data_IF_719288879833
#
_entry.id   IF_719288879833
#
_cell.length_a   1.000
_cell.length_b   1.000
_cell.length_c   1.000
_cell.angle_alpha   90.00
_cell.angle_beta   90.00
_cell.angle_gamma   90.00
#
_symmetry.space_group_name_H-M   'P 1'
#
loop_
_entity.id
_entity.type
_entity.pdbx_description
1 polymer ?
#
# COMPACT_ATOMS: atom_id res chain seq x y z
N UNK A 1 -7.20 -20.97 7.48
CA UNK A 1 -6.09 -20.27 6.75
C UNK A 1 -6.78 -18.76 6.68
N UNK A 2 -6.01 -17.82 6.49
CA UNK A 2 -6.44 -16.31 5.96
C UNK A 2 -7.40 -16.50 4.25
N UNK A 3 -6.75 -17.70 4.27
CA UNK A 3 -7.29 -18.51 2.26
C UNK A 3 -8.66 -19.04 2.73
N UNK A 4 -9.24 -18.92 4.07
CA UNK A 4 -10.77 -19.55 4.15
C UNK A 4 -11.65 -18.19 3.91
N UNK A 5 -11.36 -17.16 4.87
CA UNK A 5 -11.53 -15.65 5.45
C UNK A 5 -11.93 -14.95 4.35
N UNK A 6 -11.18 -14.82 2.74
CA UNK A 6 -11.12 -14.14 1.56
C UNK A 6 -11.21 -14.80 0.56
N UNK A 7 -12.37 -14.22 0.03
CA UNK A 7 -12.54 -14.95 -1.35
C UNK A 7 -11.46 -14.37 -2.29
N UNK A 8 -10.49 -15.15 -2.88
CA UNK A 8 -9.62 -14.38 -4.17
C UNK A 8 -9.38 -15.32 -5.29
N UNK A 9 -9.08 -14.47 -6.40
CA UNK A 9 -8.88 -15.81 -7.24
C UNK A 9 -7.58 -16.36 -7.11
N UNK A 10 -7.23 -16.86 -7.91
CA UNK A 10 -5.61 -17.48 -7.83
C UNK A 10 -3.99 -16.09 -8.11
N UNK A 11 -5.36 -15.57 -9.08
CA UNK A 11 -3.73 -14.33 -9.19
C UNK A 11 -4.20 -13.77 -7.91
N UNK A 12 -5.15 -13.06 -7.59
CA UNK A 12 -5.68 -12.25 -6.24
C UNK A 12 -4.44 -12.93 -4.92
N UNK A 13 -4.92 -14.20 -4.74
CA UNK A 13 -3.94 -14.87 -3.70
C UNK A 13 -2.84 -15.03 -3.30
N UNK A 14 -1.90 -14.96 -5.30
CA UNK A 14 -0.58 -14.87 -5.34
C UNK A 14 0.29 -13.55 -4.79
N UNK A 15 -0.46 -12.25 -5.20
CA UNK A 15 -0.30 -11.34 -4.86
C UNK A 15 -0.46 -10.83 -3.58
N UNK A 16 -1.18 -11.49 -2.77
CA UNK A 16 -1.28 -11.35 -1.16
C UNK A 16 -0.24 -12.70 -0.67
N UNK A 17 0.09 -13.40 -1.16
CA UNK A 17 1.02 -14.14 -0.48
C UNK A 17 2.43 -13.28 -0.76
N UNK A 18 2.48 -12.58 -1.73
CA UNK A 18 3.87 -12.00 -2.31
C UNK A 18 4.05 -10.71 -1.35
N UNK A 19 3.00 -10.15 -0.90
CA UNK A 19 2.75 -8.74 0.14
C UNK A 19 2.73 -9.11 1.32
N UNK A 20 3.04 -10.46 1.93
CA UNK A 20 3.14 -10.79 3.25
C UNK A 20 4.45 -11.59 3.22
N UNK A 21 5.34 -12.24 2.28
CA UNK A 21 6.87 -12.11 1.88
C UNK A 21 7.79 -10.97 2.23
N UNK A 22 6.58 -10.08 1.49
CA UNK A 22 7.71 -8.77 1.39
C UNK A 22 7.92 -8.25 2.81
N UNK A 23 5.88 -7.92 3.51
CA UNK A 23 6.29 -7.20 4.80
C UNK A 23 6.73 -8.08 5.83
N UNK A 24 7.32 -9.42 5.52
CA UNK A 24 7.57 -10.51 6.79
C UNK A 24 9.45 -10.39 6.23
N UNK A 25 10.04 -10.10 5.42
CA UNK A 25 11.20 -9.28 5.40
C UNK A 25 11.59 -8.10 5.25
N UNK A 26 10.62 -7.19 5.61
CA UNK A 26 11.06 -6.05 5.86
C UNK A 26 11.00 -5.68 7.44
N UNK A 27 9.62 -6.56 7.69
CA UNK A 27 9.50 -6.60 9.29
C UNK A 27 11.03 -7.44 10.10
N UNK A 28 11.86 -7.75 9.94
CA UNK A 28 12.71 -8.71 10.00
C UNK A 28 13.64 -7.47 10.24
N UNK A 29 14.25 -6.13 9.55
CA UNK A 29 15.22 -5.17 9.24
C UNK A 29 14.75 -4.13 9.83
N UNK A 30 13.23 -3.66 9.47
CA UNK A 30 12.61 -2.31 10.05
C UNK A 30 11.43 -2.42 10.58
N UNK A 31 11.01 -1.54 11.48
CA UNK A 31 9.62 -1.49 12.02
C UNK A 31 8.50 -0.69 11.07
N UNK A 32 8.95 -0.19 10.24
CA UNK A 32 8.23 0.32 9.01
C UNK A 32 7.92 -0.39 7.68
N UNK A 33 6.94 -0.48 6.92
CA UNK A 33 6.58 -0.62 5.73
C UNK A 33 6.39 0.19 4.83
N UNK A 34 6.73 0.67 3.75
CA UNK A 34 6.56 1.65 2.80
C UNK A 34 5.57 1.11 2.07
N UNK A 35 4.74 2.24 1.69
CA UNK A 35 3.53 2.05 0.89
C UNK A 35 3.89 1.46 -0.62
N UNK A 36 3.06 0.27 -0.85
CA UNK A 36 3.62 -0.89 -2.04
C UNK A 36 2.52 -0.88 -2.84
N UNK A 37 2.01 -1.28 -4.31
CA UNK A 37 1.26 -2.08 -5.37
C UNK A 37 1.88 -2.73 -5.45
N UNK A 38 0.89 -4.26 -5.74
CA UNK A 38 1.35 -4.69 -6.53
C UNK A 38 0.44 -5.23 -7.34
N UNK A 39 1.00 -5.55 -9.16
CA UNK A 39 -0.01 -5.74 -9.59
C UNK A 39 0.66 -7.05 -10.56
N UNK A 40 -0.32 -8.14 -11.44
CA UNK A 40 0.26 -8.54 -12.40
C UNK A 40 0.98 -7.98 -13.50
N UNK A 41 1.83 -8.43 -14.09
CA UNK A 41 2.58 -8.20 -15.60
C UNK A 41 1.64 -8.65 -16.71
N UNK A 42 1.89 -7.88 -17.72
CA UNK A 42 0.87 -8.33 -18.71
C UNK A 42 0.71 -9.40 -19.54
N UNK A 43 0.39 -10.42 -19.97
CA UNK A 43 0.77 -11.66 -19.62
C UNK A 43 0.04 -12.51 -18.30
N UNK A 44 0.29 -12.17 -16.92
CA UNK A 44 -0.38 -12.64 -15.72
C UNK A 44 0.05 -13.82 -14.85
N UNK A 45 1.59 -14.00 -15.54
CA UNK A 45 2.72 -15.16 -15.36
C UNK A 45 3.40 -14.41 -13.92
N UNK A 46 3.92 -13.04 -14.08
CA UNK A 46 4.47 -12.58 -13.20
C UNK A 46 3.64 -11.55 -12.22
N UNK A 47 4.73 -11.13 -11.42
CA UNK A 47 4.29 -9.95 -10.12
C UNK A 47 5.10 -8.68 -10.53
N UNK A 48 4.92 -7.54 -10.94
CA UNK A 48 5.47 -6.54 -10.79
C UNK A 48 4.81 -5.38 -9.17
N UNK A 49 5.98 -4.64 -8.66
CA UNK A 49 5.23 -4.03 -8.44
C UNK A 49 6.04 -2.03 -8.48
N UNK A 50 4.79 -1.32 -7.61
CA UNK A 50 5.76 0.07 -7.85
C UNK A 50 5.71 0.19 -5.98
N UNK A 51 6.64 1.40 -5.85
CA UNK A 51 6.99 1.83 -4.37
C UNK A 51 7.00 3.12 -4.29
N UNK A 52 6.04 3.63 -3.31
CA UNK A 52 5.73 5.24 -3.25
C UNK A 52 6.96 5.84 -2.51
N UNK A 53 7.93 5.45 -1.64
CA UNK A 53 9.38 6.46 -1.26
C UNK A 53 10.48 6.29 -2.90
N UNK A 54 10.59 5.59 -3.04
CA UNK A 54 11.06 5.51 -4.57
C UNK A 54 11.02 6.51 -6.05
N UNK A 55 9.21 6.26 -5.79
CA UNK A 55 8.44 7.39 -7.04
C UNK A 55 8.64 9.16 -6.21
N UNK A 56 8.62 9.02 -5.06
CA UNK A 56 8.84 10.38 -4.38
C UNK A 56 10.34 10.60 -4.72
N UNK A 57 11.27 9.28 -4.42
CA UNK A 57 12.37 10.07 -4.63
C UNK A 57 12.85 10.58 -6.25
N UNK A 58 12.46 10.21 -6.82
CA UNK A 58 12.53 10.09 -8.49
C UNK A 58 12.09 11.92 -8.62
N UNK A 59 10.83 12.09 -8.07
CA UNK A 59 10.22 13.14 -8.66
C UNK A 59 10.93 14.07 -7.54
N UNK A 60 11.27 14.33 -6.32
CA UNK A 60 12.02 15.28 -5.88
C UNK A 60 13.36 15.63 -6.41
N UNK A 61 14.54 14.06 -6.96
CA UNK A 61 15.40 14.37 -7.81
C UNK A 61 14.95 15.04 -9.60
N UNK A 62 13.93 14.70 -10.06
CA UNK A 62 13.54 15.88 -11.34
C UNK A 62 12.88 16.74 -11.26
N UNK A 63 12.68 17.80 -9.39
CA UNK A 63 12.72 18.88 -9.54
C UNK A 63 13.77 19.37 -8.44
N UNK A 64 14.23 19.02 -8.59
CA UNK A 64 16.19 19.49 -8.15
C UNK A 64 15.31 20.31 -6.31
N UNK A 65 15.07 19.54 -5.87
CA UNK A 65 14.38 19.78 -4.40
C UNK A 65 15.37 19.71 -3.55
N UNK A 66 16.21 20.93 -3.01
CA UNK A 66 17.03 20.97 -2.04
C UNK A 66 16.49 21.02 -0.47
N UNK A 67 16.76 19.89 0.13
CA UNK A 67 16.57 19.81 1.57
C UNK A 67 15.02 18.98 1.66
N UNK A 68 15.12 17.98 1.92
CA UNK A 68 13.46 16.83 1.58
C UNK A 68 12.62 17.21 3.00
N UNK A 69 13.97 17.85 3.86
CA UNK A 69 13.12 18.19 5.36
C UNK A 69 13.11 19.26 6.17
N UNK A 70 13.18 20.46 4.97
CA UNK A 70 13.12 22.03 5.31
C UNK A 70 11.17 22.49 5.57
N UNK A 71 11.15 22.81 6.82
CA UNK A 71 9.58 23.28 7.01
C UNK A 71 8.92 24.19 6.36
N UNK A 72 10.22 24.97 5.53
CA UNK A 72 9.27 26.02 4.38
C UNK A 72 8.84 25.46 3.49
N UNK A 73 9.34 24.07 3.17
CA UNK A 73 8.72 22.74 1.91
C UNK A 73 7.58 22.23 2.37
N UNK A 74 6.64 21.79 3.13
CA UNK A 74 5.41 21.12 3.61
C UNK A 74 4.85 20.93 2.44
N UNK A 75 4.15 21.86 2.22
CA UNK A 75 3.39 22.10 1.35
C UNK A 75 3.66 21.29 -0.38
N UNK A 76 4.94 21.76 -0.43
CA UNK A 76 5.41 21.29 -1.91
C UNK A 76 5.42 19.53 -1.69
N UNK A 77 6.01 19.03 -0.48
CA UNK A 77 6.19 18.00 -0.11
C UNK A 77 4.93 16.93 -0.17
N UNK A 78 3.79 17.24 0.67
CA UNK A 78 2.43 16.97 0.13
C UNK A 78 2.50 16.95 -1.22
N UNK A 79 2.27 18.07 -2.06
CA UNK A 79 1.86 17.59 -3.30
C UNK A 79 3.41 16.33 -4.23
N UNK A 80 4.51 16.14 -3.88
CA UNK A 80 4.89 15.15 -4.33
C UNK A 80 4.54 13.92 -4.15
N UNK A 81 3.81 13.91 -2.37
CA UNK A 81 3.28 12.33 -2.22
C UNK A 81 1.73 12.26 -2.60
N UNK A 82 1.46 13.24 -2.96
CA UNK A 82 0.19 13.58 -4.06
C UNK A 82 0.14 12.64 -5.08
N UNK A 83 1.19 13.63 -5.88
CA UNK A 83 1.49 13.06 -7.09
C UNK A 83 1.89 11.83 -7.50
N UNK A 84 2.83 11.79 -6.27
CA UNK A 84 3.35 10.02 -6.49
C UNK A 84 1.94 9.28 -6.02
N UNK A 85 1.32 8.93 -5.49
CA UNK A 85 0.21 8.63 -5.37
C UNK A 85 -0.97 8.44 -6.57
N UNK A 86 -0.80 9.89 -7.45
CA UNK A 86 -2.05 9.63 -8.28
C UNK A 86 -1.20 9.12 -9.40
N UNK A 87 0.23 9.27 -10.05
CA UNK A 87 1.25 8.06 -11.17
C UNK A 87 1.14 6.68 -10.65
N UNK A 88 0.95 6.23 -9.49
CA UNK A 88 0.83 5.08 -8.63
C UNK A 88 -1.03 4.09 -9.37
N UNK A 89 -1.65 5.20 -9.21
CA UNK A 89 -3.26 5.05 -9.70
C UNK A 89 -3.22 4.42 -11.25
N UNK A 90 -2.47 5.73 -11.81
CA UNK A 90 -3.47 5.64 -13.01
C UNK A 90 -2.51 4.57 -13.55
N UNK A 91 -0.96 3.95 -12.90
CA UNK A 91 -0.06 2.74 -13.73
C UNK A 91 -0.73 1.71 -13.44
N UNK A 92 -1.51 1.73 -12.54
CA UNK A 92 -2.22 0.63 -11.92
C UNK A 92 -3.46 0.10 -13.30
N UNK A 93 -4.28 1.34 -13.42
CA UNK A 93 -5.43 1.34 -13.85
C UNK A 93 -5.00 0.93 -14.87
N UNK A 94 -3.83 1.14 -15.99
CA UNK A 94 -3.80 0.81 -17.20
C UNK A 94 -3.36 -1.08 -17.31
N UNK A 95 -2.09 -0.76 -16.13
CA UNK A 95 -1.96 -2.42 -16.37
C UNK A 95 -2.42 -3.66 -15.64
N UNK A 96 -3.29 -3.41 -14.64
CA UNK A 96 -3.90 -4.13 -14.01
C UNK A 96 -4.99 -3.96 -13.21
N UNK A 97 -6.22 -3.44 -14.38
CA UNK A 97 -7.51 -2.71 -13.97
C UNK A 97 -8.03 -3.95 -12.69
N UNK A 98 -8.13 -4.93 -12.89
CA UNK A 98 -8.99 -5.75 -12.14
C UNK A 98 -7.76 -6.20 -11.02
N UNK A 99 -6.55 -6.57 -11.02
CA UNK A 99 -6.12 -7.41 -9.97
C UNK A 99 -4.91 -6.06 -9.33
N UNK A 100 -4.80 -6.14 -8.13
CA UNK A 100 -3.97 -5.42 -7.63
C UNK A 100 -4.17 -5.16 -5.93
N UNK A 101 -2.89 -5.29 -5.32
CA UNK A 101 -2.99 -5.07 -3.71
C UNK A 101 -1.97 -3.72 -3.36
N UNK A 102 -3.13 -2.87 -2.66
CA UNK A 102 -1.93 -2.02 -1.66
C UNK A 102 -1.28 -2.06 -1.02
N UNK A 103 -0.82 -1.88 -0.21
CA UNK A 103 0.10 -2.56 0.58
C UNK A 103 0.54 -1.21 1.78
N UNK A 104 0.33 -0.99 2.68
CA UNK A 104 0.83 -0.16 3.83
C UNK A 104 1.00 -0.41 5.02
N UNK A 105 1.70 0.04 6.36
CA UNK A 105 1.52 0.45 7.58
C UNK A 105 0.99 1.54 8.06
N UNK A 106 -0.07 1.50 8.83
CA UNK A 106 -0.45 2.66 9.58
C UNK A 106 0.04 3.02 11.25
N UNK A 107 -0.42 2.54 12.07
CA UNK A 107 -0.32 2.86 13.49
C UNK A 107 -0.61 0.81 14.18
N UNK A 108 0.40 1.18 15.25
CA UNK A 108 -0.13 -0.15 15.96
C UNK A 108 0.68 -1.45 15.18
N UNK A 109 1.38 -1.53 14.72
CA UNK A 109 1.88 -2.60 13.90
C UNK A 109 0.82 -3.41 13.26
N UNK A 110 -0.23 -2.80 12.80
CA UNK A 110 -1.46 -3.17 12.11
C UNK A 110 -0.92 -2.32 10.59
N UNK A 111 -0.87 -3.61 9.46
CA UNK A 111 -0.88 -3.36 8.25
C UNK A 111 -2.07 -3.99 7.52
N UNK A 112 -2.41 -2.60 6.78
CA UNK A 112 -3.49 -2.36 5.61
C UNK A 112 -2.63 -3.24 4.16
N UNK A 113 -3.75 -4.03 4.01
CA UNK A 113 -3.74 -4.78 2.68
C UNK A 113 -5.22 -4.28 1.70
N UNK A 114 -5.10 -3.44 0.88
CA UNK A 114 -6.44 -3.35 -0.18
C UNK A 114 -6.23 -4.22 -1.15
N UNK A 115 -7.04 -5.08 -1.44
CA UNK A 115 -6.71 -6.20 -2.51
C UNK A 115 -8.16 -5.84 -3.19
N UNK A 116 -7.74 -5.55 -4.59
CA UNK A 116 -9.32 -6.04 -5.88
C UNK A 116 -8.37 -6.81 -6.28
N UNK A 117 -9.81 -7.82 -6.72
CA UNK A 117 -9.93 -9.10 -7.17
C UNK A 117 -10.96 -9.09 -7.82
N UNK A 118 -11.46 -9.51 -8.88
CA UNK A 118 -12.41 -9.86 -9.22
C UNK A 118 -13.13 -11.04 -8.90
N UNK A 119 -13.03 -11.95 -8.07
CA UNK A 119 -14.13 -12.92 -7.39
C UNK A 119 -14.12 -12.85 -6.09
N UNK A 120 -13.55 -11.54 -5.43
CA UNK A 120 -13.90 -10.86 -4.19
C UNK A 120 -14.67 -9.90 -4.35
N UNK A 121 -16.13 -9.40 -3.20
CA UNK A 121 -17.41 -8.86 -3.14
C UNK A 121 -16.45 -7.30 -3.40
N UNK A 122 -16.22 -6.98 -4.80
CA UNK A 122 -15.48 -5.53 -4.61
C UNK A 122 -14.37 -5.60 -4.33
N UNK A 123 -13.80 -4.40 -3.42
CA UNK A 123 -12.39 -4.58 -2.81
C UNK A 123 -12.35 -4.70 -1.47
N UNK A 124 -11.61 -5.65 -1.29
CA UNK A 124 -10.97 -6.08 0.13
C UNK A 124 -10.10 -4.89 0.99
N UNK A 125 -10.57 -4.93 2.08
CA UNK A 125 -9.37 -4.72 2.90
C UNK A 125 -9.17 -5.60 3.97
N UNK A 126 -8.17 -5.82 4.35
CA UNK A 126 -7.39 -6.89 5.09
C UNK A 126 -6.41 -5.84 6.32
N UNK A 127 -6.96 -5.67 7.44
CA UNK A 127 -5.83 -5.62 8.59
C UNK A 127 -5.45 -6.63 9.05
N UNK A 128 -4.14 -6.78 9.23
CA UNK A 128 -3.05 -7.78 9.52
C UNK A 128 -2.13 -7.37 10.51
N UNK A 129 -2.18 -8.00 11.66
CA UNK A 129 -1.18 -7.57 12.75
C UNK A 129 -0.23 -8.73 12.79
N UNK A 130 1.60 -7.78 13.00
CA UNK A 130 2.36 -8.93 12.73
C UNK A 130 2.70 -9.80 13.98
N UNK A 131 2.65 -10.64 14.83
CA UNK A 131 2.99 -11.16 16.31
C UNK A 131 4.08 -12.71 16.54
N UNK A 132 4.67 -12.20 16.85
CA UNK A 132 5.50 -14.13 16.91
C UNK A 132 5.85 -14.69 15.98
N UNK A 133 6.26 -13.74 15.16
CA UNK A 133 6.87 -14.13 13.28
C UNK A 133 6.02 -14.11 12.77
N UNK A 134 4.15 -14.29 12.72
CA UNK A 134 3.26 -14.87 12.14
C UNK A 134 1.96 -13.72 11.90
N UNK A 135 1.39 -13.64 10.75
CA UNK A 135 0.04 -12.68 10.69
C UNK A 135 -1.44 -12.74 11.32
N UNK A 136 -1.43 -12.11 11.92
CA UNK A 136 -2.93 -12.45 12.53
C UNK A 136 -3.78 -11.58 12.10
N UNK A 137 -5.16 -11.73 11.02
CA UNK A 137 -6.16 -11.20 10.81
C UNK A 137 -6.84 -10.66 12.04
N UNK A 138 -6.92 -9.02 11.92
CA UNK A 138 -7.45 -8.56 13.07
C UNK A 138 -9.11 -8.01 11.93
N UNK A 139 -8.95 -7.74 11.02
CA UNK A 139 -10.29 -7.14 10.59
C UNK A 139 -10.21 -7.75 8.95
N UNK A 140 -11.32 -7.83 8.07
CA UNK A 140 -11.42 -7.93 7.07
C UNK A 140 -12.93 -7.26 6.91
N UNK A 141 -12.53 -5.78 5.56
CA UNK A 141 -13.75 -5.15 5.40
C UNK A 141 -13.87 -5.27 4.10
N UNK A 142 -15.43 -5.39 3.23
CA UNK A 142 -15.47 -4.95 1.89
C UNK A 142 -15.82 -3.31 1.79
N UNK A 143 -15.00 -2.82 0.49
CA UNK A 143 -15.30 -1.58 0.48
C UNK A 143 -15.32 -1.63 -0.56
N UNK A 144 -16.17 -0.66 -1.03
CA UNK A 144 -17.05 0.32 -2.44
C UNK A 144 -16.61 -0.10 -3.77
N UNK A 145 -16.85 -0.98 -4.42
CA UNK A 145 -15.99 -1.15 -6.00
C UNK A 145 -15.20 0.11 -6.47
N UNK A 146 -15.23 1.34 -6.11
CA UNK A 146 -14.56 2.51 -6.87
C UNK A 146 -13.20 2.83 -6.55
N UNK A 147 -12.50 2.32 -6.53
CA UNK A 147 -11.32 2.44 -6.26
C UNK A 147 -10.77 4.08 -6.15
N UNK A 148 -11.49 4.99 -6.64
CA UNK A 148 -11.03 6.44 -6.75
C UNK A 148 -11.69 7.12 -5.88
N UNK A 149 -13.15 6.78 -5.23
CA UNK A 149 -13.31 7.41 -3.92
C UNK A 149 -13.00 6.80 -2.77
N UNK A 150 -12.58 5.86 -2.32
CA UNK A 150 -11.71 5.63 -1.34
C UNK A 150 -10.83 6.29 -1.18
N UNK A 151 -10.49 6.88 0.35
CA UNK A 151 -9.34 7.79 0.52
C UNK A 151 -8.47 6.26 0.55
N UNK A 152 -7.72 6.28 -0.70
CA UNK A 152 -6.58 4.90 -0.66
C UNK A 152 -5.50 5.18 0.90
N UNK A 153 -5.66 4.85 1.79
CA UNK A 153 -5.25 5.56 2.98
C UNK A 153 -5.59 7.21 3.68
N UNK A 154 -5.91 6.77 5.02
CA UNK A 154 -5.59 8.11 5.73
C UNK A 154 -3.64 8.30 5.16
N UNK A 155 -3.24 8.89 4.69
CA UNK A 155 -1.83 8.81 4.19
C UNK A 155 -1.54 9.77 5.44
N UNK A 156 -0.54 8.74 6.79
CA UNK A 156 -0.03 9.76 7.69
C UNK A 156 0.50 11.08 8.22
N UNK A 157 -0.70 12.06 7.96
CA UNK A 157 -0.90 13.31 7.45
C UNK A 157 -0.57 13.83 8.82
N UNK A 158 -0.92 13.58 10.06
CA UNK A 158 -0.78 13.87 11.57
C UNK A 158 0.17 13.36 12.17
N UNK A 159 1.21 14.56 12.16
CA UNK A 159 1.87 14.49 13.41
C UNK A 159 2.09 13.86 14.74
N UNK A 160 2.28 13.30 15.54
CA UNK A 160 2.73 13.24 16.59
C UNK A 160 2.68 14.74 17.51
N UNK A 161 1.30 15.72 17.43
CA UNK A 161 1.46 16.60 18.48
C UNK A 161 0.46 15.95 19.54
N UNK A 162 0.67 14.62 20.57
CA UNK A 162 0.92 14.42 21.73
C UNK A 162 2.03 13.62 22.22
N UNK A 163 3.09 14.71 22.35
CA UNK A 163 3.82 14.22 23.66
C UNK A 163 4.38 15.23 24.26
N UNK A 164 3.73 16.04 25.49
CA UNK A 164 4.28 16.44 26.14
C UNK A 164 3.04 17.08 27.19
N UNK A 165 2.39 16.85 27.89
CA UNK A 165 2.05 17.03 29.02
C UNK A 165 3.08 16.48 30.67
#
# INVERSE_FOLDING_TARGET
MIKDKVKLSQIGYNLFLEALTYCKEILEKSQIIHTRVLFPAKGGDEIYFIEQAKLIDELVNKFDIKNPFDNRNSEYFDFIKETALNIMRIKISHESPDHYLYLTQFEDNNINMIIRDPESFGITKVVLRYVNNDFDVVKIENVPSNPYTNPMCVLSTEKNEQLKI
#
